data_IF_314826114650
#
_entry.id   IF_314826114650
#
_cell.length_a   1.000
_cell.length_b   1.000
_cell.length_c   1.000
_cell.angle_alpha   90.00
_cell.angle_beta   90.00
_cell.angle_gamma   90.00
#
_symmetry.space_group_name_H-M   'P 1'
#
loop_
_entity.id
_entity.type
_entity.pdbx_description
1 polymer ?
#
# COMPACT_ATOMS: atom_id res chain seq x y z
N UNK A 1 33.50 64.39 -90.23
CA UNK A 1 33.17 63.54 -88.82
C UNK A 1 31.96 62.58 -89.23
N UNK A 2 33.25 61.19 -89.64
CA UNK A 2 32.38 60.35 -89.94
C UNK A 2 32.91 58.98 -89.13
N UNK A 3 34.02 59.22 -88.50
CA UNK A 3 34.82 58.58 -87.64
C UNK A 3 34.53 58.43 -86.30
N UNK A 4 33.77 58.80 -85.66
CA UNK A 4 33.56 58.63 -84.16
C UNK A 4 32.14 58.03 -83.87
N UNK A 5 31.38 57.93 -84.93
CA UNK A 5 29.99 56.75 -84.95
C UNK A 5 30.34 55.15 -84.71
N UNK A 6 31.72 55.15 -85.74
CA UNK A 6 31.80 53.12 -86.12
C UNK A 6 32.29 52.68 -84.75
N UNK A 7 33.18 53.43 -83.61
CA UNK A 7 33.96 53.51 -82.94
C UNK A 7 33.21 52.99 -81.64
N UNK A 8 32.08 53.76 -81.67
CA UNK A 8 31.07 53.68 -80.39
C UNK A 8 30.14 52.57 -80.58
N UNK A 9 29.79 52.02 -81.78
CA UNK A 9 28.96 50.84 -81.75
C UNK A 9 29.73 49.51 -81.48
N UNK A 10 30.98 49.52 -82.54
CA UNK A 10 31.65 48.36 -81.89
C UNK A 10 32.19 47.94 -80.50
N UNK A 11 32.18 49.29 -79.78
CA UNK A 11 32.19 49.25 -78.18
C UNK A 11 31.32 48.76 -77.71
N UNK A 12 29.89 49.37 -77.95
CA UNK A 12 28.91 48.92 -77.28
C UNK A 12 28.29 47.53 -77.60
N UNK A 13 28.93 46.65 -78.79
CA UNK A 13 28.58 45.24 -78.86
C UNK A 13 29.53 44.48 -77.89
N UNK A 14 31.17 44.92 -77.77
CA UNK A 14 31.57 44.33 -76.71
C UNK A 14 31.30 44.38 -75.43
N UNK A 15 30.79 45.53 -75.03
CA UNK A 15 29.88 45.36 -73.26
C UNK A 15 28.96 44.36 -74.11
N UNK A 16 27.88 44.74 -74.97
CA UNK A 16 26.72 43.15 -74.51
C UNK A 16 27.43 42.51 -74.83
N UNK A 17 28.42 42.12 -75.13
CA UNK A 17 29.09 40.54 -75.15
C UNK A 17 29.47 39.98 -73.90
N UNK A 18 30.54 40.92 -73.10
CA UNK A 18 31.10 40.76 -72.10
C UNK A 18 29.72 40.73 -70.73
N UNK A 19 28.73 41.45 -71.27
CA UNK A 19 27.42 41.68 -70.18
C UNK A 19 26.62 40.07 -70.43
N UNK A 20 26.80 39.48 -71.55
CA UNK A 20 25.95 38.54 -71.81
C UNK A 20 26.93 37.31 -70.87
N UNK A 21 28.13 36.95 -71.60
CA UNK A 21 28.80 36.36 -70.29
C UNK A 21 29.02 36.52 -69.21
N UNK A 22 28.82 37.46 -68.93
CA UNK A 22 29.12 37.40 -67.47
C UNK A 22 27.53 37.05 -66.63
N UNK A 23 26.15 37.23 -67.22
CA UNK A 23 25.14 36.91 -66.82
C UNK A 23 25.24 35.45 -67.16
N UNK A 24 25.38 34.74 -68.01
CA UNK A 24 25.63 33.17 -68.51
C UNK A 24 26.19 32.69 -67.23
N UNK A 25 27.62 33.41 -66.67
CA UNK A 25 28.37 33.07 -65.96
C UNK A 25 27.65 33.10 -64.26
N UNK A 26 26.96 34.39 -64.14
CA UNK A 26 26.52 34.35 -62.95
C UNK A 26 25.09 33.32 -62.97
N UNK A 27 24.80 33.22 -63.75
CA UNK A 27 22.99 32.01 -64.09
C UNK A 27 24.04 30.79 -63.32
N UNK A 28 24.85 30.33 -64.12
CA UNK A 28 25.28 29.21 -63.80
C UNK A 28 25.89 28.74 -62.17
N UNK A 29 26.83 30.01 -61.71
CA UNK A 29 26.96 29.82 -60.28
C UNK A 29 25.96 29.71 -59.42
N UNK A 30 24.47 30.30 -59.83
CA UNK A 30 23.59 30.34 -59.10
C UNK A 30 22.90 28.91 -59.30
N UNK A 31 23.46 28.63 -60.41
CA UNK A 31 22.63 27.15 -60.15
C UNK A 31 23.19 26.32 -59.52
N UNK A 32 24.38 26.10 -59.48
CA UNK A 32 25.31 25.33 -59.24
C UNK A 32 24.84 25.55 -56.87
N UNK A 33 25.01 26.81 -56.51
CA UNK A 33 24.61 26.71 -55.60
C UNK A 33 23.08 26.26 -54.99
N UNK A 34 22.13 26.56 -56.03
CA UNK A 34 20.65 25.98 -55.54
C UNK A 34 20.72 24.38 -55.41
N UNK A 35 21.98 23.56 -56.61
CA UNK A 35 21.92 22.30 -56.64
C UNK A 35 22.68 21.99 -55.24
N UNK A 36 23.44 22.85 -54.98
CA UNK A 36 24.71 22.26 -53.66
C UNK A 36 23.87 22.38 -52.65
N UNK A 37 22.38 23.43 -52.27
CA UNK A 37 22.30 23.71 -51.00
C UNK A 37 20.38 23.03 -51.30
N UNK A 38 20.20 22.27 -52.14
CA UNK A 38 19.21 21.10 -52.58
C UNK A 38 19.96 19.86 -52.04
N UNK A 39 21.19 19.18 -52.32
CA UNK A 39 21.77 18.42 -51.83
C UNK A 39 22.01 18.17 -50.53
N UNK A 40 22.05 19.28 -49.52
CA UNK A 40 22.83 19.84 -48.22
C UNK A 40 21.54 19.24 -47.54
N UNK A 41 20.19 20.35 -48.10
CA UNK A 41 18.94 19.97 -47.17
C UNK A 41 18.62 18.02 -47.47
N UNK A 42 18.88 17.56 -48.50
CA UNK A 42 18.45 16.50 -48.58
C UNK A 42 18.92 15.44 -47.83
N UNK A 43 20.80 15.49 -47.89
CA UNK A 43 21.38 14.99 -46.65
C UNK A 43 20.93 15.25 -45.10
N UNK A 44 20.39 16.25 -44.46
CA UNK A 44 20.43 16.69 -43.08
C UNK A 44 18.88 15.76 -43.40
N UNK A 45 17.68 15.31 -43.84
CA UNK A 45 16.88 15.25 -44.06
C UNK A 45 17.03 13.88 -43.85
N UNK A 46 18.10 13.11 -44.35
CA UNK A 46 17.99 11.80 -44.56
C UNK A 46 18.59 11.54 -42.75
N UNK A 47 19.39 12.12 -42.30
CA UNK A 47 20.21 11.97 -41.01
C UNK A 47 19.56 12.28 -40.19
N UNK A 48 18.06 12.83 -40.52
CA UNK A 48 17.41 13.46 -39.69
C UNK A 48 16.04 12.02 -39.05
N UNK A 49 15.98 11.55 -40.45
CA UNK A 49 15.72 10.56 -40.82
C UNK A 49 15.78 9.02 -39.84
N UNK A 50 17.53 8.99 -40.22
CA UNK A 50 17.90 7.94 -39.81
C UNK A 50 18.13 7.73 -38.16
N UNK A 51 18.38 9.05 -37.11
CA UNK A 51 18.25 9.62 -36.02
C UNK A 51 16.96 9.05 -35.57
N UNK A 52 15.91 9.54 -36.21
CA UNK A 52 14.21 9.35 -35.89
C UNK A 52 14.53 7.46 -35.61
N UNK A 53 14.68 7.23 -36.78
CA UNK A 53 14.45 5.58 -36.42
C UNK A 53 15.50 4.86 -35.59
N UNK A 54 16.52 5.63 -35.11
CA UNK A 54 17.36 5.26 -34.01
C UNK A 54 16.61 5.43 -32.52
N UNK A 55 16.05 6.68 -32.70
CA UNK A 55 15.39 6.87 -31.09
C UNK A 55 14.29 6.31 -30.74
N UNK A 56 13.51 5.45 -32.26
CA UNK A 56 12.30 5.29 -32.15
C UNK A 56 12.56 3.61 -31.82
N UNK A 57 13.51 3.08 -31.96
CA UNK A 57 13.77 1.68 -31.65
C UNK A 57 14.26 1.62 -30.16
N UNK A 58 15.48 2.52 -29.83
CA UNK A 58 15.65 2.04 -28.37
C UNK A 58 14.83 3.01 -27.46
N UNK A 59 13.47 3.83 -28.26
CA UNK A 59 12.68 4.26 -26.92
C UNK A 59 11.83 2.70 -26.97
N UNK A 60 11.23 1.75 -28.00
CA UNK A 60 10.69 0.99 -27.47
C UNK A 60 11.22 -0.41 -27.00
N UNK A 61 12.92 -0.40 -27.06
CA UNK A 61 13.72 -1.13 -26.68
C UNK A 61 13.38 -0.97 -24.49
N UNK A 62 13.73 0.51 -24.57
CA UNK A 62 13.49 0.62 -22.79
C UNK A 62 11.67 0.56 -22.77
N UNK A 63 10.68 0.95 -23.32
CA UNK A 63 9.97 0.25 -22.96
C UNK A 63 9.41 -0.92 -22.59
N UNK A 64 9.78 -1.75 -23.56
CA UNK A 64 9.69 -3.31 -23.17
C UNK A 64 10.58 -3.76 -21.77
N UNK A 65 11.59 -3.24 -21.64
CA UNK A 65 12.73 -3.42 -20.46
C UNK A 65 11.88 -2.93 -18.96
N UNK A 66 11.40 -1.52 -19.41
CA UNK A 66 10.33 -1.13 -17.26
C UNK A 66 9.31 -1.92 -17.76
N UNK A 67 8.34 -2.81 -19.13
CA UNK A 67 6.97 -3.23 -18.69
C UNK A 67 7.73 -4.24 -18.06
N UNK A 68 8.93 -5.19 -18.45
CA UNK A 68 9.26 -6.52 -17.77
C UNK A 68 9.57 -6.34 -16.46
N UNK A 69 10.37 -4.97 -15.98
CA UNK A 69 10.53 -4.93 -14.46
C UNK A 69 9.55 -4.48 -13.79
N UNK A 70 8.18 -4.54 -14.20
CA UNK A 70 6.87 -4.16 -13.45
C UNK A 70 6.43 -5.54 -13.24
N UNK A 71 6.53 -5.97 -14.49
CA UNK A 71 5.92 -7.11 -14.50
C UNK A 71 6.94 -8.23 -13.46
N UNK A 72 7.84 -7.75 -12.91
CA UNK A 72 8.88 -8.80 -12.19
C UNK A 72 8.45 -8.18 -11.04
N UNK A 73 8.47 -7.07 -10.46
CA UNK A 73 8.37 -6.23 -9.36
C UNK A 73 6.33 -6.67 -8.90
N UNK A 74 5.89 -6.81 -9.64
CA UNK A 74 4.60 -6.91 -9.22
C UNK A 74 4.61 -8.91 -8.56
N UNK A 75 5.21 -9.50 -9.69
CA UNK A 75 5.52 -10.58 -8.68
C UNK A 75 6.35 -11.01 -8.02
N UNK A 76 6.98 -10.41 -7.79
CA UNK A 76 7.66 -10.09 -6.37
C UNK A 76 6.66 -9.23 -5.13
N UNK A 77 6.42 -8.75 -5.17
CA UNK A 77 5.15 -8.02 -4.53
C UNK A 77 3.63 -9.22 -4.11
N UNK A 78 3.60 -9.83 -4.67
CA UNK A 78 2.65 -10.74 -4.34
C UNK A 78 3.11 -12.11 -4.02
N UNK A 79 4.13 -12.68 -3.79
CA UNK A 79 4.93 -13.43 -3.23
C UNK A 79 5.03 -13.49 -1.96
N UNK A 80 5.63 -11.40 -1.87
CA UNK A 80 5.82 -11.05 -0.24
C UNK A 80 4.70 -10.81 0.46
N UNK A 81 3.34 -10.72 -0.21
CA UNK A 81 2.77 -10.53 0.73
C UNK A 81 1.78 -12.18 0.78
N UNK A 82 2.30 -13.10 0.23
CA UNK A 82 1.53 -14.41 -0.04
C UNK A 82 2.32 -14.69 1.34
N UNK A 83 4.34 -14.87 1.76
CA UNK A 83 4.39 -15.08 2.49
C UNK A 83 4.29 -14.23 3.92
N UNK A 84 4.07 -12.75 3.83
CA UNK A 84 3.50 -12.14 5.02
C UNK A 84 2.14 -12.56 5.86
N UNK A 85 1.35 -13.19 4.59
CA UNK A 85 0.30 -13.42 5.26
C UNK A 85 0.30 -14.80 5.69
N UNK A 86 1.15 -15.78 5.27
CA UNK A 86 1.29 -16.91 5.71
C UNK A 86 1.96 -16.83 7.11
N UNK A 87 3.01 -16.49 6.97
CA UNK A 87 3.67 -16.12 8.82
C UNK A 87 2.75 -15.38 9.88
N UNK A 88 1.58 -14.10 9.39
CA UNK A 88 0.94 -14.11 10.26
C UNK A 88 -0.08 -14.68 10.59
N UNK A 89 -0.48 -15.99 9.36
CA UNK A 89 -1.30 -17.14 9.91
C UNK A 89 -0.56 -18.25 10.99
N UNK A 90 0.45 -18.86 11.09
CA UNK A 90 1.34 -19.19 11.83
C UNK A 90 1.30 -18.44 13.36
N UNK A 91 1.38 -17.34 13.21
CA UNK A 91 1.75 -16.23 14.82
C UNK A 91 -0.30 -16.91 15.08
N UNK A 92 -0.76 -16.40 14.36
CA UNK A 92 -2.67 -16.41 14.48
C UNK A 92 -2.97 -17.91 14.90
N UNK A 93 -2.69 -18.97 14.35
CA UNK A 93 -2.69 -20.13 14.65
C UNK A 93 -2.36 -20.72 15.66
N UNK A 94 -1.21 -20.56 16.61
CA UNK A 94 -1.15 -20.65 18.20
C UNK A 94 -1.78 -19.95 19.10
N UNK A 95 -2.57 -18.67 18.99
CA UNK A 95 -3.63 -17.80 19.59
C UNK A 95 -4.99 -18.20 19.10
N UNK A 96 -5.41 -18.85 17.91
CA UNK A 96 -6.36 -19.50 17.43
C UNK A 96 -6.80 -20.85 18.19
N UNK A 97 -5.64 -21.77 18.67
CA UNK A 97 -5.87 -23.01 19.27
C UNK A 97 -6.24 -22.49 20.66
N UNK A 98 -5.44 -21.60 21.17
CA UNK A 98 -5.78 -21.22 22.86
C UNK A 98 -7.09 -20.80 22.58
N UNK A 99 -7.58 -20.11 21.61
CA UNK A 99 -8.76 -19.47 21.98
C UNK A 99 -10.12 -20.40 21.48
N UNK A 100 -9.86 -21.11 20.84
CA UNK A 100 -10.56 -22.56 21.07
C UNK A 100 -10.88 -23.45 21.93
N UNK A 101 -9.47 -23.80 22.68
CA UNK A 101 -9.56 -24.27 23.53
C UNK A 101 -10.83 -23.58 25.30
N UNK A 102 -10.81 -22.51 25.26
CA UNK A 102 -11.68 -21.60 26.02
C UNK A 102 -13.56 -21.93 26.03
N UNK A 103 -13.97 -21.60 24.56
CA UNK A 103 -14.89 -22.14 23.82
C UNK A 103 -15.70 -23.33 24.59
N UNK A 104 -14.53 -24.16 24.24
CA UNK A 104 -14.55 -25.90 24.12
C UNK A 104 -14.78 -26.05 25.48
N UNK A 105 -13.88 -25.73 26.70
CA UNK A 105 -14.04 -25.86 28.12
C UNK A 105 -15.39 -25.36 28.45
N UNK A 106 -15.74 -24.15 28.08
CA UNK A 106 -16.75 -23.98 28.77
C UNK A 106 -18.38 -24.55 28.32
N UNK A 107 -18.34 -25.18 26.80
CA UNK A 107 -19.36 -26.15 26.41
C UNK A 107 -19.09 -27.74 27.26
N UNK A 108 -17.98 -27.64 27.45
CA UNK A 108 -17.81 -29.09 28.25
C UNK A 108 -18.14 -29.38 29.73
N UNK A 109 -17.86 -27.87 29.94
CA UNK A 109 -18.10 -28.00 31.55
C UNK A 109 -20.06 -27.84 31.98
N UNK A 110 -20.31 -26.91 30.83
CA UNK A 110 -21.68 -27.04 30.95
C UNK A 110 -22.73 -28.45 30.67
N UNK A 111 -22.16 -28.92 29.74
CA UNK A 111 -22.39 -30.29 29.39
C UNK A 111 -22.52 -30.92 30.74
N UNK A 112 -21.24 -31.30 30.96
CA UNK A 112 -20.70 -32.01 32.36
C UNK A 112 -21.58 -31.51 33.51
N UNK A 113 -22.19 -30.57 33.86
CA UNK A 113 -22.75 -29.72 34.63
C UNK A 113 -24.42 -30.35 34.54
N UNK A 114 -25.04 -30.40 33.31
CA UNK A 114 -26.43 -30.70 32.89
C UNK A 114 -26.73 -32.16 33.44
N UNK A 115 -25.43 -33.44 32.95
CA UNK A 115 -25.10 -34.96 33.18
C UNK A 115 -24.84 -34.63 34.91
N UNK A 116 -24.32 -34.20 35.62
CA UNK A 116 -23.89 -34.67 36.92
C UNK A 116 -25.23 -34.06 37.40
N UNK A 117 -25.76 -33.11 37.11
CA UNK A 117 -27.16 -32.49 37.88
C UNK A 117 -28.37 -33.61 37.79
N UNK A 118 -28.38 -34.01 36.25
CA UNK A 118 -29.66 -35.28 36.05
C UNK A 118 -28.90 -36.39 36.87
N UNK A 119 -28.35 -36.60 37.02
CA UNK A 119 -27.50 -38.33 37.79
C UNK A 119 -27.99 -38.12 39.08
N UNK A 120 -27.68 -37.12 39.65
CA UNK A 120 -28.15 -36.34 41.06
C UNK A 120 -29.58 -36.03 41.58
N UNK A 121 -30.67 -36.46 40.58
CA UNK A 121 -32.09 -35.65 40.44
C UNK A 121 -32.34 -34.12 40.25
N UNK A 122 -31.07 -33.36 40.75
CA UNK A 122 -31.24 -32.07 40.63
C UNK A 122 -30.82 -30.86 39.87
N UNK A 123 -31.62 -31.50 38.81
CA UNK A 123 -31.67 -30.82 37.46
C UNK A 123 -32.91 -30.22 37.30
N UNK A 124 -32.93 -28.94 37.42
CA UNK A 124 -34.57 -27.93 37.23
C UNK A 124 -34.40 -27.82 35.57
N UNK A 125 -35.25 -27.53 34.88
CA UNK A 125 -36.26 -26.93 34.00
C UNK A 125 -35.08 -25.37 33.34
N UNK A 126 -35.07 -24.69 34.51
CA UNK A 126 -34.56 -23.80 34.36
C UNK A 126 -32.61 -23.75 33.86
N UNK A 127 -32.29 -24.54 35.08
CA UNK A 127 -31.18 -24.64 34.81
C UNK A 127 -30.36 -25.94 33.62
N UNK A 128 -31.06 -26.73 33.04
CA UNK A 128 -31.14 -27.21 31.69
C UNK A 128 -31.04 -26.13 30.82
N UNK A 129 -32.02 -25.47 30.53
CA UNK A 129 -32.48 -23.72 29.46
C UNK A 129 -30.95 -22.99 29.98
N UNK A 130 -30.97 -22.53 30.38
CA UNK A 130 -29.69 -21.34 31.45
C UNK A 130 -28.38 -22.38 30.69
N UNK A 131 -28.01 -23.67 30.87
CA UNK A 131 -27.11 -24.38 30.57
C UNK A 131 -27.11 -24.17 28.74
N UNK A 132 -28.28 -24.69 27.76
CA UNK A 132 -28.25 -24.95 26.73
C UNK A 132 -27.63 -23.41 25.83
N UNK A 133 -28.23 -22.17 26.91
CA UNK A 133 -28.37 -21.47 26.36
C UNK A 133 -26.52 -20.87 25.93
N UNK A 134 -26.01 -21.27 26.93
CA UNK A 134 -25.12 -20.78 27.31
C UNK A 134 -24.02 -21.47 26.31
N UNK A 135 -24.14 -22.86 25.91
CA UNK A 135 -23.86 -23.62 24.58
C UNK A 135 -23.76 -22.99 23.50
N UNK A 136 -25.33 -23.05 23.40
CA UNK A 136 -25.80 -21.86 21.79
C UNK A 136 -25.00 -20.97 21.81
N UNK A 137 -24.67 -20.03 22.33
CA UNK A 137 -23.96 -18.76 22.60
C UNK A 137 -22.53 -18.81 22.07
N UNK A 138 -21.76 -19.70 23.22
CA UNK A 138 -20.90 -19.85 22.87
C UNK A 138 -20.29 -20.93 21.41
N UNK A 139 -21.01 -21.75 20.79
CA UNK A 139 -20.76 -21.83 19.84
C UNK A 139 -20.86 -21.61 18.33
N UNK A 140 -21.97 -20.20 18.83
CA UNK A 140 -22.31 -19.31 17.88
C UNK A 140 -20.70 -18.39 17.91
N UNK A 141 -20.15 -18.14 19.49
CA UNK A 141 -19.21 -17.06 18.99
C UNK A 141 -18.19 -17.77 18.58
N UNK A 142 -17.99 -19.14 18.71
CA UNK A 142 -16.62 -20.09 17.94
C UNK A 142 -16.72 -20.23 16.56
N UNK A 143 -18.33 -20.19 15.97
CA UNK A 143 -18.23 -20.29 14.93
C UNK A 143 -17.56 -19.12 13.91
N UNK A 144 -18.44 -17.84 14.33
CA UNK A 144 -18.17 -16.59 13.75
C UNK A 144 -16.49 -16.25 13.75
N UNK A 145 -15.79 -16.35 15.04
CA UNK A 145 -14.27 -16.34 14.91
C UNK A 145 -13.33 -17.43 13.66
N UNK A 146 -14.26 -18.70 13.52
CA UNK A 146 -13.72 -19.65 12.47
C UNK A 146 -14.02 -18.55 11.05
N UNK A 147 -15.07 -18.44 10.52
CA UNK A 147 -15.30 -17.12 9.57
C UNK A 147 -14.84 -15.87 9.32
N UNK A 148 -14.64 -15.10 10.87
CA UNK A 148 -13.28 -14.27 10.61
C UNK A 148 -12.07 -14.23 10.39
N UNK A 149 -11.52 -16.21 10.77
CA UNK A 149 -10.41 -16.45 10.32
C UNK A 149 -10.41 -17.06 8.82
N UNK A 150 -11.12 -17.45 8.34
CA UNK A 150 -11.05 -17.96 6.89
C UNK A 150 -11.53 -16.72 6.06
N UNK A 151 -12.15 -15.89 6.35
CA UNK A 151 -12.20 -14.59 5.36
C UNK A 151 -10.86 -13.58 5.19
N UNK A 152 -9.93 -13.71 6.45
CA UNK A 152 -8.93 -13.09 6.65
C UNK A 152 -7.80 -13.41 5.43
N UNK A 153 -7.73 -14.76 4.69
CA UNK A 153 -6.76 -15.78 4.02
C UNK A 153 -7.53 -15.26 2.74
N UNK A 154 -9.20 -15.17 2.12
CA UNK A 154 -9.09 -14.98 0.93
C UNK A 154 -8.92 -13.31 0.67
N UNK A 155 -8.57 -13.57 -1.24
CA UNK A 155 -7.65 -12.54 -1.48
C UNK A 155 -9.22 -11.45 -1.82
N UNK A 156 -8.95 -10.28 -1.54
CA UNK A 156 -10.02 -9.17 -1.76
C UNK A 156 -10.02 -9.05 -3.68
N UNK A 157 -10.71 -9.46 -4.83
CA UNK A 157 -10.87 -9.46 -5.94
C UNK A 157 -10.84 -8.03 -6.70
N UNK A 158 -12.04 -7.19 -6.03
CA UNK A 158 -12.43 -6.13 -6.39
C UNK A 158 -12.86 -5.32 -5.57
N UNK A 159 -12.48 -3.69 -5.38
CA UNK A 159 -13.22 -2.71 -4.60
C UNK A 159 -13.95 -2.49 -4.16
N UNK A 160 -14.55 -2.16 -2.96
CA UNK A 160 -15.48 -2.20 -2.59
C UNK A 160 -15.97 -1.16 -1.40
N UNK A 161 -17.18 -0.67 -1.21
CA UNK A 161 -17.85 0.51 -0.31
C UNK A 161 -17.98 -0.10 1.42
N UNK A 162 -17.38 0.19 1.77
CA UNK A 162 -17.55 -0.22 3.43
C UNK A 162 -17.43 1.03 4.07
N UNK A 163 -17.60 0.65 5.41
CA UNK A 163 -17.60 1.00 6.48
C UNK A 163 -16.31 0.79 7.29
N UNK A 164 -15.15 1.99 7.65
CA UNK A 164 -14.05 1.40 8.53
C UNK A 164 -14.25 0.52 9.88
N UNK A 165 -15.21 1.03 10.34
CA UNK A 165 -15.42 0.16 12.04
C UNK A 165 -15.60 -1.53 11.72
N UNK A 166 -16.38 -1.45 10.76
CA UNK A 166 -16.11 -3.26 10.62
C UNK A 166 -15.22 -4.35 10.09
N UNK A 167 -13.76 -4.05 9.44
CA UNK A 167 -12.55 -4.41 9.97
C UNK A 167 -12.26 -4.00 11.19
N UNK A 168 -12.60 -2.85 12.00
CA UNK A 168 -11.49 -2.27 12.99
C UNK A 168 -12.12 -3.86 14.01
N UNK A 169 -13.78 -3.84 13.90
CA UNK A 169 -14.63 -4.67 14.95
C UNK A 169 -13.74 -6.03 14.54
N UNK A 170 -13.94 -6.60 13.50
CA UNK A 170 -13.06 -7.69 13.13
C UNK A 170 -11.43 -8.03 13.78
N UNK A 171 -10.85 -6.83 13.47
CA UNK A 171 -9.42 -7.04 14.28
C UNK A 171 -9.60 -7.39 15.81
N UNK A 172 -10.69 -6.33 16.65
CA UNK A 172 -10.52 -6.96 17.99
C UNK A 172 -11.35 -8.31 18.14
N UNK A 173 -11.91 -8.47 17.48
CA UNK A 173 -12.39 -10.17 17.65
C UNK A 173 -11.16 -11.10 17.60
N UNK A 174 -10.33 -11.17 16.84
CA UNK A 174 -8.93 -11.64 16.34
C UNK A 174 -7.96 -11.50 17.48
N UNK A 175 -8.27 -10.26 18.20
CA UNK A 175 -6.63 -10.24 18.81
C UNK A 175 -7.31 -10.05 20.15
N UNK A 176 -8.59 -10.32 20.67
CA UNK A 176 -9.27 -10.54 22.48
C UNK A 176 -8.66 -11.36 23.21
N UNK A 177 -8.23 -12.54 22.61
CA UNK A 177 -7.81 -14.01 23.38
C UNK A 177 -6.63 -13.13 23.95
N UNK A 178 -5.50 -13.03 22.88
CA UNK A 178 -4.16 -12.33 22.81
C UNK A 178 -3.89 -11.38 23.73
N UNK A 179 -4.79 -9.96 23.84
CA UNK A 179 -5.19 -9.36 24.57
C UNK A 179 -5.70 -8.97 26.12
N UNK A 180 -6.43 -10.19 26.47
CA UNK A 180 -6.39 -10.60 27.46
C UNK A 180 -5.60 -10.97 28.59
N UNK A 181 -4.42 -12.02 27.78
CA UNK A 181 -4.07 -12.98 27.86
C UNK A 181 -2.63 -12.00 28.49
N UNK A 182 -2.56 -10.92 27.76
CA UNK A 182 -1.28 -9.52 28.14
C UNK A 182 -2.20 -8.77 29.20
N UNK A 183 -3.08 -8.79 29.41
CA UNK A 183 -4.13 -7.82 30.26
C UNK A 183 -3.62 -6.02 29.16
N UNK A 184 -3.66 -6.54 27.96
CA UNK A 184 -4.13 -4.80 27.49
C UNK A 184 -5.46 -4.31 27.30
N UNK A 185 -6.21 -3.06 27.64
CA UNK A 185 -6.85 -2.33 27.49
C UNK A 185 -6.72 -1.19 26.40
N UNK A 186 -7.99 -1.76 25.77
CA UNK A 186 -7.99 -0.95 24.79
C UNK A 186 -9.23 0.15 24.78
N UNK A 187 -8.73 0.93 24.38
CA UNK A 187 -9.84 2.64 24.48
C UNK A 187 -10.16 3.15 22.85
N UNK A 188 -11.09 2.84 22.61
CA UNK A 188 -11.65 2.98 21.07
C UNK A 188 -12.40 4.46 21.36
N UNK A 189 -12.40 5.43 19.98
CA UNK A 189 -13.25 6.27 19.44
C UNK A 189 -13.62 6.31 18.04
N UNK A 190 -14.75 5.99 17.62
CA UNK A 190 -14.80 4.98 16.28
C UNK A 190 -15.76 5.98 15.51
N UNK A 191 -15.44 6.70 14.89
CA UNK A 191 -16.81 7.49 14.14
C UNK A 191 -16.91 6.31 12.48
N UNK A 192 -18.38 6.68 12.86
CA UNK A 192 -18.89 5.37 11.34
C UNK A 192 -18.49 6.20 10.34
N UNK A 193 -17.24 5.96 9.01
CA UNK A 193 -16.99 6.39 7.81
C UNK A 193 -16.59 5.46 6.66
N UNK A 194 -17.15 5.96 5.85
CA UNK A 194 -17.63 5.18 4.82
C UNK A 194 -16.12 5.75 3.29
N UNK A 195 -15.42 4.31 2.93
CA UNK A 195 -14.83 4.33 2.15
C UNK A 195 -14.23 3.41 1.28
N UNK A 196 -13.70 3.81 -0.50
CA UNK A 196 -13.84 2.86 -1.04
C UNK A 196 -12.54 2.04 -1.05
N UNK A 197 -12.44 0.61 -1.35
CA UNK A 197 -11.17 0.33 -0.93
C UNK A 197 -11.14 -1.18 -0.85
N UNK A 198 -10.36 -2.15 -0.06
CA UNK A 198 -9.89 -3.66 0.00
C UNK A 198 -10.08 -3.52 1.33
N UNK A 199 -11.15 -3.96 2.04
CA UNK A 199 -12.09 -4.22 3.20
C UNK A 199 -11.09 -5.87 3.99
N UNK A 200 -10.57 -6.71 3.57
CA UNK A 200 -9.36 -7.43 3.72
C UNK A 200 -8.06 -7.08 4.05
N UNK A 201 -7.34 -6.31 3.06
CA UNK A 201 -6.14 -5.81 3.14
C UNK A 201 -6.12 -4.94 4.21
N UNK A 202 -7.03 -3.52 4.50
CA UNK A 202 -7.12 -2.98 5.53
C UNK A 202 -7.15 -3.27 6.91
N UNK A 203 -8.41 -4.82 7.10
CA UNK A 203 -7.98 -5.79 8.05
C UNK A 203 -6.70 -6.25 8.53
N UNK A 204 -5.58 -6.96 7.27
CA UNK A 204 -4.72 -7.11 7.38
C UNK A 204 -3.30 -5.85 8.20
N UNK A 205 -3.85 -4.81 7.80
CA UNK A 205 -3.20 -3.32 8.07
C UNK A 205 -3.28 -3.51 9.25
N UNK A 206 -4.25 -3.58 9.70
CA UNK A 206 -4.70 -3.31 11.28
C UNK A 206 -4.25 -4.31 11.93
N UNK A 207 -4.21 -5.69 11.77
CA UNK A 207 -3.69 -6.49 12.19
C UNK A 207 -1.96 -6.72 12.67
N UNK A 208 -1.62 -6.29 11.98
CA UNK A 208 0.10 -5.89 11.69
C UNK A 208 0.43 -5.17 12.52
N UNK A 209 -0.73 -3.62 12.60
CA UNK A 209 -0.09 -2.54 13.36
C UNK A 209 -0.95 -3.16 15.06
N UNK A 210 -1.79 -3.84 15.08
CA UNK A 210 -1.62 -4.20 16.79
C UNK A 210 -0.99 -4.99 17.15
N UNK A 211 -0.49 -6.19 16.38
CA UNK A 211 0.28 -7.62 16.64
C UNK A 211 1.45 -6.58 17.44
N UNK A 212 2.21 -5.44 16.29
CA UNK A 212 3.37 -4.73 16.91
C UNK A 212 3.32 -3.94 17.92
N UNK A 213 1.84 -3.17 18.58
CA UNK A 213 1.76 -2.57 19.64
C UNK A 213 1.34 -3.29 20.75
N UNK A 214 0.86 -4.45 20.66
CA UNK A 214 0.77 -5.76 21.59
C UNK A 214 2.02 -6.46 22.02
N UNK A 215 3.16 -6.59 21.19
CA UNK A 215 4.18 -7.04 21.25
C UNK A 215 4.99 -6.22 21.93
N UNK A 216 4.84 -4.91 21.87
CA UNK A 216 6.04 -3.90 22.25
C UNK A 216 5.90 -4.00 23.79
N UNK A 217 4.98 -4.22 24.36
CA UNK A 217 4.79 -4.37 25.89
C UNK A 217 5.54 -5.31 26.13
N UNK A 218 6.42 -5.03 27.19
CA UNK A 218 6.99 -5.67 28.29
C UNK A 218 6.29 -6.57 29.07
N UNK A 219 6.70 -7.94 29.94
CA UNK A 219 5.91 -8.23 30.57
C UNK A 219 5.60 -7.30 32.09
N UNK A 220 6.39 -6.64 32.21
CA UNK A 220 6.42 -5.85 33.36
C UNK A 220 5.71 -4.64 33.71
N UNK A 221 5.43 -4.06 32.40
CA UNK A 221 4.58 -2.95 32.13
C UNK A 221 3.07 -2.71 33.32
N UNK A 222 2.92 -2.25 33.83
CA UNK A 222 1.59 -1.78 35.07
C UNK A 222 0.48 -2.20 34.16
N UNK A 223 0.26 -1.10 33.31
CA UNK A 223 -0.48 -0.77 32.45
C UNK A 223 -0.52 -0.31 31.56
N UNK A 224 -1.32 -1.10 30.50
CA UNK A 224 -0.85 -1.47 28.82
C UNK A 224 -2.36 -1.21 28.25
N UNK A 225 -2.39 0.13 27.78
CA UNK A 225 -3.27 0.85 26.79
C UNK A 225 -2.93 0.90 25.16
N UNK A 226 -3.82 0.64 24.62
CA UNK A 226 -3.90 0.88 23.22
C UNK A 226 -5.13 1.61 23.13
N UNK A 227 -5.02 2.94 22.37
CA UNK A 227 -6.11 3.83 22.04
C UNK A 227 -6.45 3.30 20.16
N UNK A 228 -7.65 3.21 20.07
CA UNK A 228 -7.49 3.59 18.27
C UNK A 228 -8.89 4.24 18.31
N UNK A 229 -8.64 5.22 17.95
CA UNK A 229 -9.45 6.14 17.13
C UNK A 229 -9.97 6.48 15.51
N UNK A 230 -10.82 6.50 15.26
CA UNK A 230 -10.80 6.80 13.69
C UNK A 230 -11.68 7.96 13.29
N UNK A 231 -11.81 8.94 12.76
CA UNK A 231 -12.73 10.09 12.52
C UNK A 231 -11.78 10.85 11.27
N UNK A 232 -13.37 11.94 11.03
CA UNK A 232 -12.68 12.48 9.84
C UNK A 232 -12.13 13.66 9.89
N UNK A 233 -11.31 14.09 9.14
CA UNK A 233 -10.15 15.19 8.89
C UNK A 233 -9.86 15.89 7.55
N UNK A 234 -10.01 16.57 6.96
CA UNK A 234 -10.38 17.35 5.38
C UNK A 234 -10.24 16.68 4.61
N UNK A 235 -11.26 15.64 4.71
CA UNK A 235 -12.29 15.06 3.68
C UNK A 235 -11.21 13.56 3.72
N UNK A 236 -10.60 13.29 4.72
CA UNK A 236 -10.09 11.96 4.57
C UNK A 236 -10.36 11.20 5.82
N UNK A 237 -10.63 9.97 5.72
CA UNK A 237 -11.01 8.96 6.99
C UNK A 237 -9.26 8.95 7.52
N UNK A 238 -9.33 9.13 8.96
CA UNK A 238 -7.97 9.16 9.66
C UNK A 238 -7.92 8.04 10.22
N UNK A 239 -7.52 6.91 10.42
CA UNK A 239 -7.20 6.17 11.84
C UNK A 239 -6.05 6.17 12.38
N UNK A 240 -5.88 6.49 13.84
CA UNK A 240 -4.93 6.44 14.44
C UNK A 240 -5.08 5.49 15.83
N UNK A 241 -3.35 4.33 16.00
CA UNK A 241 -3.56 3.24 16.98
C UNK A 241 -2.23 4.33 17.39
N UNK A 242 -2.48 4.33 19.18
CA UNK A 242 -1.40 4.76 19.74
C UNK A 242 -1.23 3.35 20.84
N UNK A 243 0.00 3.33 21.21
CA UNK A 243 0.22 2.54 22.50
C UNK A 243 0.88 3.54 23.46
N UNK A 244 1.14 3.36 24.77
CA UNK A 244 2.25 3.13 25.88
C UNK A 244 3.35 2.36 26.16
N UNK A 245 3.96 1.96 25.14
CA UNK A 245 4.59 0.48 25.03
C UNK A 245 6.34 1.36 25.53
N UNK A 246 6.22 2.93 25.33
CA UNK A 246 7.42 3.22 25.74
C UNK A 246 8.25 3.80 24.18
N UNK A 247 8.12 3.15 23.17
CA UNK A 247 8.35 4.19 21.67
C UNK A 247 9.51 3.55 20.89
N UNK A 248 9.65 3.76 20.08
CA UNK A 248 10.67 3.17 19.32
C UNK A 248 11.98 4.09 19.15
N UNK A 249 13.31 3.50 19.18
CA UNK A 249 14.64 4.56 18.32
C UNK A 249 14.33 5.36 17.42
N UNK A 250 14.60 6.48 17.62
CA UNK A 250 14.53 7.38 16.19
C UNK A 250 15.21 6.95 15.24
N UNK A 251 16.40 6.42 14.99
CA UNK A 251 16.83 5.82 13.98
C UNK A 251 16.22 4.36 13.12
N UNK A 252 15.94 3.51 14.15
CA UNK A 252 15.00 2.68 13.78
C UNK A 252 13.42 3.15 13.32
N UNK A 253 12.92 3.97 14.09
CA UNK A 253 11.81 4.48 13.22
C UNK A 253 11.65 4.32 11.95
N UNK A 254 12.78 5.22 11.90
CA UNK A 254 12.91 5.61 9.91
C UNK A 254 12.94 4.35 8.80
N UNK A 255 13.23 3.45 9.65
CA UNK A 255 13.55 1.74 8.80
C UNK A 255 12.09 0.90 9.23
N UNK A 256 11.19 1.33 9.94
CA UNK A 256 10.24 -0.09 10.09
C UNK A 256 9.22 -0.38 9.33
N UNK A 257 9.48 0.56 8.13
CA UNK A 257 8.57 0.13 7.09
C UNK A 257 9.69 -0.49 5.65
N UNK A 258 10.90 -0.56 6.18
CA UNK A 258 11.75 -1.33 4.79
C UNK A 258 11.84 -2.90 5.17
N UNK A 259 11.37 -3.50 3.68
CA UNK A 259 11.38 -4.93 3.94
C UNK A 259 12.33 -5.62 4.52
N UNK A 260 11.93 -6.52 5.00
CA UNK A 260 12.83 -7.37 6.05
C UNK A 260 13.01 -6.71 7.13
N UNK A 261 13.04 -5.41 8.24
CA UNK A 261 13.45 -5.12 9.25
C UNK A 261 12.91 -5.44 10.14
N UNK A 262 13.90 -6.02 11.17
CA UNK A 262 12.59 -5.96 12.47
C UNK A 262 13.66 -6.39 13.03
N UNK A 263 13.13 -5.70 14.99
CA UNK A 263 14.18 -5.82 16.17
C UNK A 263 13.74 -7.30 16.75
N UNK A 264 12.74 -7.91 16.24
CA UNK A 264 12.17 -9.05 16.99
C UNK A 264 13.76 -10.60 16.92
N UNK A 265 13.13 -11.70 17.15
CA UNK A 265 14.10 -12.67 16.92
C UNK A 265 13.54 -12.94 15.51
N UNK A 266 14.57 -13.97 14.95
CA UNK A 266 14.67 -14.43 13.58
C UNK A 266 13.21 -15.13 13.54
N UNK A 267 12.87 -15.92 14.50
CA UNK A 267 12.20 -17.17 14.56
C UNK A 267 10.25 -16.11 14.69
N UNK A 268 10.33 -14.93 15.33
CA UNK A 268 9.37 -14.47 15.64
C UNK A 268 8.90 -13.19 14.79
N UNK A 269 9.82 -12.68 13.90
CA UNK A 269 9.27 -11.41 12.91
C UNK A 269 9.67 -11.60 11.70
N UNK A 270 9.08 -11.61 10.66
CA UNK A 270 9.47 -11.39 9.57
C UNK A 270 9.90 -10.02 9.09
N UNK A 271 9.26 -9.16 9.18
CA UNK A 271 10.25 -8.08 9.27
C UNK A 271 9.26 -7.63 7.53
N UNK A 272 8.33 -7.94 7.51
CA UNK A 272 7.18 -7.75 6.15
C UNK A 272 6.23 -6.97 6.66
N UNK A 273 5.58 -7.22 7.92
CA UNK A 273 4.19 -6.66 8.01
C UNK A 273 4.13 -5.24 8.11
N UNK A 274 4.71 -4.41 8.36
CA UNK A 274 4.48 -3.00 8.31
C UNK A 274 5.08 -2.69 6.96
N UNK A 275 6.04 -3.29 6.02
CA UNK A 275 6.53 -3.14 4.77
C UNK A 275 5.21 -3.18 3.69
N UNK A 276 4.47 -4.39 4.12
CA UNK A 276 3.18 -4.81 3.29
C UNK A 276 1.85 -3.62 3.37
N UNK A 277 2.18 -3.00 4.76
CA UNK A 277 0.76 -2.52 5.63
C UNK A 277 0.90 -0.92 4.30
N UNK A 278 2.13 -0.96 4.59
CA UNK A 278 2.69 0.63 3.67
C UNK A 278 2.31 0.73 2.07
N UNK A 279 2.44 -0.53 1.36
CA UNK A 279 2.29 -0.88 0.47
C UNK A 279 0.55 -1.11 0.31
N UNK A 280 0.06 -1.94 0.85
CA UNK A 280 -1.24 -1.70 0.99
C UNK A 280 -2.31 -0.26 0.61
N UNK A 281 -1.98 0.12 1.13
CA UNK A 281 -2.12 1.76 1.81
C UNK A 281 -2.11 2.29 1.24
N UNK A 282 -0.53 2.78 0.60
CA UNK A 282 -0.37 3.70 -0.47
C UNK A 282 -0.64 3.29 -1.88
N UNK A 283 -0.27 1.86 -2.20
CA UNK A 283 -0.65 1.67 -3.64
C UNK A 283 -2.13 1.29 -3.96
N UNK A 284 -2.82 0.64 -3.09
CA UNK A 284 -4.14 0.02 -3.36
C UNK A 284 -5.36 0.84 -2.55
N UNK A 285 -5.08 1.37 -1.45
CA UNK A 285 -6.14 2.26 -1.35
C UNK A 285 -5.80 3.48 -1.25
N UNK A 286 -4.64 3.90 -2.14
CA UNK A 286 -4.52 5.46 -2.51
C UNK A 286 -4.66 6.33 -1.43
N UNK A 287 -3.84 5.36 -0.17
CA UNK A 287 -3.77 6.35 1.54
C UNK A 287 -2.24 6.39 1.82
N UNK A 288 -2.05 7.41 2.78
CA UNK A 288 -0.57 7.21 3.62
C UNK A 288 -0.93 6.37 5.17
N UNK A 289 0.29 5.83 5.03
CA UNK A 289 0.68 5.52 6.51
C UNK A 289 1.79 6.18 7.16
N UNK A 290 1.95 6.48 8.83
CA UNK A 290 3.08 7.58 9.05
C UNK A 290 3.36 6.48 10.93
N UNK A 291 4.34 6.55 11.02
CA UNK A 291 4.57 6.27 12.33
C UNK A 291 5.43 7.55 13.46
N UNK A 292 5.17 7.63 14.33
CA UNK A 292 5.70 8.47 15.38
C UNK A 292 6.12 8.28 16.83
N UNK A 293 7.03 8.67 17.05
CA UNK A 293 6.63 8.88 18.92
C UNK A 293 6.19 10.11 19.39
N UNK A 294 4.92 9.33 20.65
CA UNK A 294 4.27 10.39 21.00
C UNK A 294 4.36 10.37 22.32
N UNK A 295 3.91 11.32 23.39
CA UNK A 295 4.16 11.54 24.43
C UNK A 295 2.57 11.96 24.87
N UNK A 296 1.98 11.90 25.90
CA UNK A 296 0.64 11.79 26.32
C UNK A 296 0.07 11.92 27.80
N UNK A 297 -0.82 12.42 28.58
CA UNK A 297 -1.54 11.91 29.34
C UNK A 297 -2.50 11.45 29.02
N UNK A 298 -3.07 10.54 30.09
CA UNK A 298 -4.19 9.67 30.21
C UNK A 298 -4.00 9.25 31.35
N UNK A 299 -5.61 9.27 32.15
CA UNK A 299 -5.83 9.50 34.00
C UNK A 299 -4.85 9.72 34.87
N UNK A 300 -4.56 11.29 35.03
CA UNK A 300 -2.87 11.75 35.55
C UNK A 300 -1.47 11.43 35.18
N UNK A 301 -1.61 10.36 34.40
CA UNK A 301 -0.33 9.76 34.24
C UNK A 301 0.07 9.87 32.89
N UNK A 302 1.42 10.10 32.77
CA UNK A 302 2.10 10.38 31.53
C UNK A 302 2.81 9.12 31.11
N UNK A 303 2.56 9.04 29.48
CA UNK A 303 2.82 7.92 28.72
C UNK A 303 3.93 8.21 27.58
N UNK A 304 4.49 7.39 27.24
CA UNK A 304 4.90 7.54 25.97
C UNK A 304 5.00 6.29 25.08
N UNK A 305 4.70 6.20 23.86
CA UNK A 305 4.57 4.91 22.92
C UNK A 305 5.27 5.56 21.52
N UNK A 306 4.02 4.68 20.48
CA UNK A 306 4.29 4.84 19.19
C UNK A 306 2.56 5.20 18.42
N UNK A 307 2.42 6.53 17.66
CA UNK A 307 0.96 6.29 17.26
C UNK A 307 1.31 5.95 15.70
N UNK A 308 0.73 4.74 15.46
CA UNK A 308 0.72 4.75 13.61
C UNK A 308 -0.38 5.76 13.20
N UNK A 309 -0.62 6.38 12.25
CA UNK A 309 -1.83 7.24 11.20
C UNK A 309 -1.71 6.24 10.24
N UNK A 310 -2.94 5.66 9.53
CA UNK A 310 -3.74 5.74 8.21
C UNK A 310 -4.79 6.34 7.72
N UNK A 311 -4.31 7.40 6.46
CA UNK A 311 -5.00 8.69 5.98
C UNK A 311 -5.63 7.25 4.68
N UNK A 312 -6.91 7.79 4.32
CA UNK A 312 -7.47 7.61 3.29
C UNK A 312 -8.53 8.07 2.74
N UNK A 313 -9.03 8.17 1.30
CA UNK A 313 -9.75 8.68 0.58
C UNK A 313 -11.21 8.66 1.35
N UNK A 314 -11.73 9.72 1.58
CA UNK A 314 -13.10 9.44 2.32
C UNK A 314 -13.81 9.44 0.67
N UNK A 315 -14.92 8.47 1.01
CA UNK A 315 -15.66 8.62 -0.17
C UNK A 315 -16.79 9.96 0.15
N UNK A 316 -16.78 10.67 -1.25
CA UNK A 316 -17.85 11.69 -1.21
C UNK A 316 -19.32 11.14 -1.43
N UNK A 317 -20.07 11.68 -1.04
CA UNK A 317 -21.56 11.25 -1.30
C UNK A 317 -22.08 11.98 -2.55
#
# INVERSE_FOLDING_TARGET
>A
MISTGFYVDEVQVLIDKEKEKFAKKHDNELKNIYLLSLLVTFALLLISFLISKLIEKRFNEYKLNINKQIKENQKQYELLSQKSKLAAMGEMIGNIAHQWRQPLSVITTASSGIKIQKETDLLTDKILFDSLDIIILTSEHLSNTIEDFKDYFKPDKEKSIFLIEKPIKKTFRLLLSQSNIKKITFIKDIHTLKIEGYERELLQVLLNILNNAIDAFAEDTKNKYIFVSAYEKNQNAIIEIKDNAGGIEKDLLKRIFEPYFTTKHKSQGTGLGLYISQEIISRHMNGKIEAKNTSFTYNDEKYTGVKFCIILPLLKD
#
